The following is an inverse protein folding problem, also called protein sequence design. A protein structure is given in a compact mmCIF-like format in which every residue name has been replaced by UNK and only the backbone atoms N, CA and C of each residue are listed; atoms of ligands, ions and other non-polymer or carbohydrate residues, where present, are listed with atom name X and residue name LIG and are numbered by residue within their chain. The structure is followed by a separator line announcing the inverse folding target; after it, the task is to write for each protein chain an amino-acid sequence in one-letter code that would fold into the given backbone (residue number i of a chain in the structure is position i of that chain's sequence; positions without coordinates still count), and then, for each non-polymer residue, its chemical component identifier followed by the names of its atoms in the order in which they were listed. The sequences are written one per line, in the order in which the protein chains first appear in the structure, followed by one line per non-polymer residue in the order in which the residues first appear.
data_IF_931923419136
#
_entry.id   IF_931923419136
#
_cell.length_a   1.000
_cell.length_b   1.000
_cell.length_c   1.000
_cell.angle_alpha   90.00
_cell.angle_beta   90.00
_cell.angle_gamma   90.00
#
_symmetry.space_group_name_H-M   'P 1'
#
loop_
_entity.id
_entity.type
_entity.pdbx_description
1 polymer ?
#
# COMPACT_ATOMS: atom_id res chain seq x y z
N UNK A 1 64.25 -35.56 -34.18
CA UNK A 1 63.03 -34.16 -34.04
C UNK A 1 61.99 -34.31 -34.90
N UNK A 2 60.55 -33.42 -33.70
CA UNK A 2 58.92 -34.08 -34.75
C UNK A 2 58.12 -35.06 -34.51
N UNK A 3 58.10 -34.87 -33.37
CA UNK A 3 56.55 -35.22 -32.93
C UNK A 3 55.84 -34.71 -31.77
N UNK A 4 55.42 -33.53 -32.51
CA UNK A 4 55.01 -32.84 -30.60
C UNK A 4 53.97 -31.75 -30.75
N UNK A 5 53.36 -31.20 -32.06
CA UNK A 5 52.43 -30.43 -33.09
C UNK A 5 51.23 -31.29 -33.37
N UNK A 6 50.64 -32.29 -33.19
CA UNK A 6 49.53 -32.37 -33.36
C UNK A 6 48.22 -32.64 -32.27
N UNK A 7 48.53 -32.62 -30.86
CA UNK A 7 47.75 -32.58 -29.64
C UNK A 7 46.64 -31.67 -29.40
N UNK A 8 46.89 -30.28 -29.68
CA UNK A 8 46.82 -29.20 -29.58
C UNK A 8 45.17 -28.71 -29.97
N UNK A 9 44.78 -29.23 -31.45
CA UNK A 9 43.52 -29.12 -32.04
C UNK A 9 42.30 -29.55 -32.16
N UNK A 10 42.53 -30.75 -31.30
CA UNK A 10 40.92 -31.53 -31.03
C UNK A 10 40.18 -30.86 -29.98
N UNK A 11 41.41 -30.06 -28.71
CA UNK A 11 40.30 -29.96 -27.95
C UNK A 11 39.30 -28.77 -28.07
N UNK A 12 39.66 -28.08 -28.90
CA UNK A 12 39.16 -26.37 -29.30
C UNK A 12 37.96 -26.71 -29.53
N UNK A 13 37.44 -27.49 -30.06
CA UNK A 13 36.24 -27.79 -30.94
C UNK A 13 35.20 -28.38 -30.38
N UNK A 14 35.67 -29.29 -29.37
CA UNK A 14 34.68 -29.82 -28.36
C UNK A 14 33.69 -28.51 -27.46
N UNK A 15 34.81 -27.50 -27.02
CA UNK A 15 34.48 -26.60 -26.09
C UNK A 15 33.65 -25.37 -26.89
N UNK A 16 33.46 -25.28 -27.89
CA UNK A 16 33.14 -24.06 -28.85
C UNK A 16 31.66 -25.00 -28.81
N UNK A 17 31.48 -26.10 -29.29
CA UNK A 17 29.97 -26.58 -30.07
C UNK A 17 28.85 -27.24 -28.81
N UNK A 18 29.67 -26.83 -27.41
CA UNK A 18 28.76 -26.90 -26.03
C UNK A 18 27.98 -25.66 -25.82
N UNK A 19 28.37 -24.29 -26.37
CA UNK A 19 28.22 -23.54 -26.29
C UNK A 19 27.09 -22.96 -26.91
N UNK A 20 26.71 -23.47 -28.29
CA UNK A 20 25.58 -23.29 -28.65
C UNK A 20 24.59 -24.29 -28.80
N UNK A 21 24.57 -25.40 -27.50
CA UNK A 21 23.27 -25.73 -27.35
C UNK A 21 22.72 -25.20 -26.09
N UNK A 22 22.92 -24.13 -25.31
CA UNK A 22 22.12 -23.21 -24.60
C UNK A 22 21.03 -22.88 -25.34
N UNK A 23 19.78 -23.20 -25.16
CA UNK A 23 18.64 -22.39 -25.70
C UNK A 23 18.83 -21.34 -25.07
N UNK A 24 18.96 -20.59 -26.74
CA UNK A 24 18.67 -19.03 -26.17
C UNK A 24 16.83 -18.60 -26.20
N UNK A 25 16.82 -18.92 -24.62
CA UNK A 25 15.57 -18.88 -24.12
C UNK A 25 15.89 -16.64 -24.15
N UNK A 26 15.62 -16.46 -25.26
CA UNK A 26 15.04 -15.24 -25.34
C UNK A 26 14.06 -14.57 -24.08
N UNK A 27 15.28 -13.78 -22.90
CA UNK A 27 14.71 -12.83 -21.89
C UNK A 27 13.30 -12.49 -22.66
N UNK A 28 11.86 -13.25 -22.14
CA UNK A 28 10.72 -12.49 -22.10
C UNK A 28 10.85 -11.26 -21.14
N UNK A 29 11.10 -9.97 -22.31
CA UNK A 29 10.76 -8.70 -21.01
C UNK A 29 9.72 -8.53 -20.66
N UNK A 30 9.37 -8.91 -19.08
CA UNK A 30 7.96 -8.93 -18.49
C UNK A 30 7.72 -7.51 -18.95
N UNK A 31 6.46 -7.18 -19.72
CA UNK A 31 6.10 -6.09 -20.57
C UNK A 31 5.01 -6.01 -19.57
N UNK A 32 5.10 -5.26 -18.67
CA UNK A 32 3.49 -5.28 -17.49
C UNK A 32 2.64 -4.45 -18.44
N UNK A 33 1.44 -5.17 -18.27
CA UNK A 33 0.30 -4.64 -18.68
C UNK A 33 -0.47 -3.73 -17.33
N UNK A 34 -0.37 -2.65 -17.67
CA UNK A 34 -1.14 -1.83 -16.45
C UNK A 34 -2.70 -2.21 -16.03
N UNK A 35 -3.01 -2.27 -14.79
CA UNK A 35 -4.36 -2.68 -14.38
C UNK A 35 -4.96 -2.26 -13.13
N UNK A 36 -6.13 -2.50 -13.12
CA UNK A 36 -7.00 -1.62 -12.22
C UNK A 36 -6.87 -2.69 -10.68
N UNK A 37 -6.16 -2.22 -9.89
CA UNK A 37 -5.56 -2.55 -8.76
C UNK A 37 -7.56 -2.72 -7.60
N UNK A 38 -7.73 -1.40 -7.88
CA UNK A 38 -8.75 -0.93 -6.58
C UNK A 38 -10.16 -0.13 -7.42
N UNK A 39 -11.24 -0.39 -7.26
CA UNK A 39 -12.18 0.50 -7.98
C UNK A 39 -13.25 0.44 -7.19
N UNK A 40 -13.18 1.73 -6.77
CA UNK A 40 -14.42 2.36 -5.46
C UNK A 40 -15.37 1.81 -5.93
N UNK A 41 -16.84 1.57 -5.58
CA UNK A 41 -18.27 1.22 -5.13
C UNK A 41 -18.55 2.30 -5.40
N UNK A 42 -20.15 2.00 -4.22
CA UNK A 42 -21.16 3.18 -4.45
C UNK A 42 -21.07 3.61 -2.90
N UNK A 43 -20.14 3.42 -2.12
CA UNK A 43 -19.64 3.77 -0.77
C UNK A 43 -20.10 5.36 -0.65
N UNK A 44 -20.65 5.89 0.20
CA UNK A 44 -20.42 7.55 0.31
C UNK A 44 -18.82 7.76 0.90
N UNK A 45 -18.66 9.06 0.40
CA UNK A 45 -17.08 9.37 0.77
C UNK A 45 -17.36 10.09 1.51
N UNK A 46 -15.89 9.84 2.51
CA UNK A 46 -15.68 10.77 3.66
C UNK A 46 -15.08 12.34 3.36
N UNK A 47 -14.79 12.35 2.23
CA UNK A 47 -13.51 13.52 1.72
C UNK A 47 -14.32 14.07 0.32
N UNK A 48 -14.19 15.60 0.13
CA UNK A 48 -14.61 16.20 -0.92
C UNK A 48 -14.41 15.43 -2.49
N UNK A 49 -15.24 16.05 -3.20
CA UNK A 49 -15.32 15.74 -4.71
C UNK A 49 -15.18 14.21 -5.18
N UNK A 50 -15.52 13.43 -4.32
CA UNK A 50 -15.18 11.64 -4.41
C UNK A 50 -13.41 11.53 -4.36
N UNK A 51 -13.15 11.84 -3.87
CA UNK A 51 -11.10 11.35 -3.90
C UNK A 51 -11.47 10.53 -2.36
N UNK A 52 -12.01 9.34 -2.79
CA UNK A 52 -12.16 8.79 -1.73
C UNK A 52 -11.91 7.11 -1.54
N UNK A 53 -10.29 6.85 -2.45
CA UNK A 53 -9.13 5.95 -3.28
C UNK A 53 -8.10 6.34 -3.91
N UNK A 54 -7.29 7.05 -2.64
CA UNK A 54 -6.08 8.21 -2.61
C UNK A 54 -4.86 7.75 -2.20
N UNK A 55 -3.98 8.46 -2.47
CA UNK A 55 -2.19 7.64 -1.35
C UNK A 55 -2.16 6.49 -1.95
N UNK A 56 -1.97 5.97 -3.34
CA UNK A 56 -1.23 4.28 -3.28
C UNK A 56 0.19 4.14 -2.96
N UNK A 57 0.45 3.30 -2.25
CA UNK A 57 1.96 2.76 -1.47
C UNK A 57 1.78 1.08 -2.25
N UNK A 58 3.23 1.17 -2.75
CA UNK A 58 3.51 -0.64 -2.42
C UNK A 58 4.75 -0.86 -1.72
N UNK A 59 5.10 -2.24 -1.78
CA UNK A 59 6.56 -2.79 -1.57
C UNK A 59 6.43 -4.00 -1.93
N UNK A 60 7.52 -4.37 -2.25
CA UNK A 60 7.77 -6.24 -2.68
C UNK A 60 8.54 -7.02 -1.89
N UNK A 61 8.38 -7.65 -1.25
CA UNK A 61 8.49 -8.61 0.04
C UNK A 61 9.73 -9.03 -0.74
N UNK A 62 10.48 -10.26 0.23
CA UNK A 62 11.31 -10.94 -0.01
C UNK A 62 11.29 -12.27 -0.84
N UNK A 63 9.54 -12.66 -1.20
CA UNK A 63 9.20 -13.97 -1.00
C UNK A 63 8.87 -13.14 -2.60
N UNK A 64 8.93 -12.19 -3.33
CA UNK A 64 8.78 -11.30 -4.42
C UNK A 64 7.63 -11.00 -4.63
N UNK A 65 6.58 -11.65 -3.57
CA UNK A 65 5.59 -10.72 -3.68
C UNK A 65 5.26 -9.18 -3.85
N UNK A 66 4.20 -8.84 -4.04
CA UNK A 66 3.78 -7.34 -4.20
C UNK A 66 2.88 -6.68 -3.36
N UNK A 67 2.67 -6.29 -2.32
CA UNK A 67 1.87 -5.59 -1.67
C UNK A 67 1.26 -4.43 -1.62
N UNK A 68 0.52 -3.78 -1.55
CA UNK A 68 -0.23 -2.20 -2.19
C UNK A 68 -1.26 -2.26 -1.36
N UNK A 69 -1.07 -0.53 -0.43
CA UNK A 69 -2.32 -0.22 0.41
C UNK A 69 -2.50 1.02 -0.41
N UNK A 70 -3.77 1.92 0.19
CA UNK A 70 -3.87 3.46 0.15
C UNK A 70 -5.16 3.37 0.94
N UNK A 71 -5.46 5.13 0.42
CA UNK A 71 -6.42 5.99 1.64
C UNK A 71 -7.64 5.38 1.11
N UNK A 72 -8.73 4.30 1.52
CA UNK A 72 -9.68 4.55 1.20
C UNK A 72 -10.99 5.05 2.43
N UNK A 73 -10.84 6.82 1.99
CA UNK A 73 -11.94 7.45 3.09
C UNK A 73 -13.49 7.50 2.73
N UNK A 74 -13.96 6.04 2.57
CA UNK A 74 -15.44 5.68 2.12
C UNK A 74 -16.32 5.60 4.28
N UNK A 75 -17.27 6.19 4.07
CA UNK A 75 -17.93 6.26 5.16
C UNK A 75 -18.33 4.47 5.24
N UNK A 76 -17.58 3.92 6.80
CA UNK A 76 -17.63 2.71 7.53
C UNK A 76 -19.27 2.67 7.74
N UNK A 77 -19.82 1.46 7.02
CA UNK A 77 -21.89 0.97 7.15
C UNK A 77 -21.96 0.73 8.36
N UNK A 78 -20.57 0.14 9.67
CA UNK A 78 -21.40 -0.19 10.52
C UNK A 78 -21.61 1.07 11.90
N UNK A 79 -21.21 2.22 11.47
CA UNK A 79 -20.82 3.19 12.41
C UNK A 79 -21.31 4.62 11.93
N UNK A 80 -21.60 4.43 10.18
CA UNK A 80 -22.51 6.07 9.60
C UNK A 80 -21.27 6.48 9.58
N UNK A 81 -19.94 6.48 9.92
CA UNK A 81 -19.10 7.52 9.71
C UNK A 81 -17.45 6.77 9.61
N UNK A 82 -16.63 7.67 9.91
CA UNK A 82 -14.74 7.38 9.65
C UNK A 82 -14.73 6.51 11.00
N UNK A 83 -15.27 6.16 11.88
CA UNK A 83 -15.07 4.83 13.06
C UNK A 83 -15.16 3.95 12.28
N UNK A 84 -14.00 2.94 12.66
CA UNK A 84 -13.80 1.70 12.30
C UNK A 84 -13.07 1.51 11.21
N UNK A 85 -12.63 2.48 10.27
CA UNK A 85 -11.89 3.19 9.01
C UNK A 85 -10.46 2.23 8.97
N UNK A 86 -9.93 1.27 8.40
CA UNK A 86 -8.84 0.42 7.81
C UNK A 86 -8.08 0.94 6.58
N UNK A 87 -7.18 0.99 6.63
CA UNK A 87 -6.48 0.50 5.46
C UNK A 87 -6.73 -0.48 4.55
N UNK A 88 -6.83 -0.50 3.47
CA UNK A 88 -6.79 -2.46 2.37
C UNK A 88 -5.41 -2.48 2.36
N UNK A 89 -5.23 -3.96 2.42
CA UNK A 89 -3.82 -4.19 1.56
C UNK A 89 -4.17 -5.39 0.82
N UNK A 90 -3.69 -5.16 -0.42
CA UNK A 90 -3.75 -5.86 -2.08
C UNK A 90 -2.34 -6.72 -1.99
N UNK A 91 -2.16 -7.65 -2.20
CA UNK A 91 -1.43 -8.59 -2.73
C UNK A 91 -1.27 -8.33 -4.55
N UNK A 92 -0.33 -8.95 -5.26
CA UNK A 92 0.06 -9.76 -6.24
C UNK A 92 1.26 -10.76 -5.93
N UNK A 93 1.11 -11.80 -6.14
CA UNK A 93 2.00 -13.01 -7.09
C UNK A 93 2.31 -13.32 -8.07
N UNK A 94 1.94 -12.51 -8.88
CA UNK A 94 1.94 -12.78 -10.71
C UNK A 94 3.03 -10.98 -10.86
N UNK A 95 3.89 -10.19 -10.49
CA UNK A 95 4.11 -9.42 -11.09
C UNK A 95 3.74 -8.27 -11.25
N UNK A 96 2.48 -8.12 -10.71
CA UNK A 96 1.15 -6.87 -10.51
C UNK A 96 0.29 -7.11 -12.00
N UNK A 97 0.34 -7.94 -12.46
CA UNK A 97 -0.42 -7.99 -13.57
C UNK A 97 -1.99 -8.85 -13.06
N UNK A 98 -2.40 -9.53 -11.72
CA UNK A 98 -3.50 -9.35 -11.01
C UNK A 98 -3.33 -8.74 -9.45
N UNK A 99 -4.32 -8.97 -8.89
CA UNK A 99 -4.46 -8.11 -7.42
C UNK A 99 -5.93 -8.59 -6.66
N UNK A 100 -5.26 -8.84 -5.24
CA UNK A 100 -6.25 -9.50 -4.71
C UNK A 100 -6.35 -8.62 -3.35
N UNK A 101 -7.62 -8.63 -2.73
CA UNK A 101 -7.56 -8.13 -1.77
C UNK A 101 -6.61 -9.71 -0.51
N UNK A 102 -5.99 -8.68 0.63
CA UNK A 102 -5.10 -9.63 1.72
C UNK A 102 -5.43 -9.34 2.63
N UNK A 103 -5.84 -8.02 3.65
CA UNK A 103 -5.94 -7.88 4.88
C UNK A 103 -7.02 -6.51 4.69
N UNK A 104 -6.94 -6.05 6.11
CA UNK A 104 -7.48 -4.61 6.18
C UNK A 104 -6.99 -4.00 7.62
N UNK A 105 -6.04 -3.07 7.70
CA UNK A 105 -5.50 -2.86 8.83
C UNK A 105 -6.05 -2.25 9.93
N UNK A 106 -7.10 -2.39 10.26
CA UNK A 106 -7.96 -1.86 11.67
C UNK A 106 -6.89 -0.90 12.00
N UNK A 107 -7.75 0.28 12.56
CA UNK A 107 -7.36 1.99 13.98
C UNK A 107 -6.83 0.93 14.77
N UNK A 108 -5.97 1.70 15.58
CA UNK A 108 -4.97 1.27 17.12
C UNK A 108 -6.16 0.58 18.37
N UNK A 109 -7.49 1.36 18.19
CA UNK A 109 -8.11 0.84 19.35
C UNK A 109 -9.08 -0.23 19.00
N UNK A 110 -8.55 -0.80 17.80
CA UNK A 110 -9.19 -2.58 17.58
C UNK A 110 -8.43 -3.08 17.76
N UNK A 111 -6.82 -2.92 17.86
CA UNK A 111 -6.15 -4.14 17.61
C UNK A 111 -5.52 -4.08 19.25
N UNK A 112 -6.03 -3.25 20.11
CA UNK A 112 -5.17 -2.98 21.11
C UNK A 112 -6.03 -2.89 22.37
N UNK A 113 -5.91 -3.32 23.70
CA UNK A 113 -6.98 -3.36 24.93
C UNK A 113 -6.25 -1.94 25.56
N UNK A 114 -5.26 -1.92 25.04
CA UNK A 114 -4.01 -0.09 25.89
C UNK A 114 -5.02 0.87 25.62
N UNK A 115 -5.26 1.41 26.34
CA UNK A 115 -5.92 2.75 26.80
C UNK A 115 -5.40 3.82 26.12
N UNK A 116 -4.26 3.82 26.17
CA UNK A 116 -2.88 4.41 24.95
C UNK A 116 -3.78 4.94 23.66
N UNK A 117 -4.19 3.90 23.14
CA UNK A 117 -4.83 3.64 21.72
C UNK A 117 -6.24 3.80 21.83
N UNK A 118 -6.97 3.59 22.86
CA UNK A 118 -8.49 4.07 22.47
C UNK A 118 -9.21 5.44 21.87
N UNK A 119 -8.04 6.09 21.48
CA UNK A 119 -8.74 7.36 21.01
C UNK A 119 -8.53 7.70 19.53
N UNK A 120 -7.89 6.62 19.35
CA UNK A 120 -7.08 6.18 17.07
C UNK A 120 -8.54 5.12 17.11
N UNK A 121 -9.90 6.15 16.88
CA UNK A 121 -10.72 4.63 15.85
C UNK A 121 -10.74 5.28 14.56
N UNK A 122 -9.75 5.38 13.94
CA UNK A 122 -9.98 5.31 12.53
C UNK A 122 -8.14 5.00 12.13
N UNK A 123 -7.98 4.41 11.07
CA UNK A 123 -7.04 4.21 10.46
C UNK A 123 -6.84 4.78 9.11
N UNK A 124 -6.48 6.24 8.76
CA UNK A 124 -7.13 7.67 8.20
C UNK A 124 -6.93 6.80 6.91
N UNK A 125 -5.26 7.80 6.61
CA UNK A 125 -4.65 8.36 5.20
C UNK A 125 -3.13 8.07 5.54
N UNK A 126 -2.16 8.17 4.56
CA UNK A 126 -0.69 8.38 3.96
C UNK A 126 -0.08 7.08 4.88
N UNK A 127 -0.97 5.73 4.43
CA UNK A 127 0.21 4.42 4.40
C UNK A 127 1.26 4.97 3.55
N UNK A 128 2.41 3.85 4.37
CA UNK A 128 3.97 3.74 4.30
C UNK A 128 3.67 2.43 4.11
N UNK A 129 4.17 1.44 2.63
CA UNK A 129 5.17 -0.03 3.55
C UNK A 129 6.41 -0.20 3.10
N UNK A 130 6.97 -0.91 4.17
CA UNK A 130 8.45 -0.21 4.30
C UNK A 130 8.96 -2.34 4.67
N UNK A 131 9.58 -2.86 4.20
CA UNK A 131 10.31 -3.96 4.11
C UNK A 131 11.55 -3.89 5.10
N UNK A 132 12.29 -4.48 6.36
CA UNK A 132 12.56 -4.45 6.65
C UNK A 132 14.08 -4.93 6.15
N UNK A 133 15.32 -4.34 5.83
CA UNK A 133 16.63 -5.19 5.15
C UNK A 133 17.45 -5.76 6.02
N UNK A 134 17.25 -5.31 7.65
CA UNK A 134 17.59 -6.18 8.66
C UNK A 134 17.00 -6.34 10.10
N UNK A 135 17.84 -6.66 10.35
CA UNK A 135 17.02 -7.04 12.33
C UNK A 135 17.30 -5.31 12.66
N UNK A 136 15.80 -5.07 13.42
CA UNK A 136 15.86 -3.89 13.94
C UNK A 136 15.36 -4.18 15.73
N UNK A 137 15.91 -3.98 16.44
CA UNK A 137 15.45 -4.78 17.72
C UNK A 137 15.10 -6.09 17.81
N UNK A 138 13.93 -6.14 18.16
CA UNK A 138 13.39 -7.54 18.11
C UNK A 138 12.65 -7.62 16.87
N UNK A 139 12.50 -6.80 15.84
CA UNK A 139 11.70 -6.90 14.63
C UNK A 139 13.02 -7.62 13.84
N UNK A 140 12.18 -8.95 12.83
CA UNK A 140 13.33 -9.10 12.07
C UNK A 140 13.17 -8.78 10.68
N UNK A 141 14.21 -9.08 10.09
CA UNK A 141 14.70 -8.72 8.53
C UNK A 141 13.37 -9.17 7.80
N UNK A 142 12.69 -8.84 6.94
CA UNK A 142 11.50 -8.79 6.00
C UNK A 142 10.21 -8.44 6.68
N UNK A 143 10.51 -8.45 8.30
CA UNK A 143 9.13 -7.74 8.24
C UNK A 143 8.68 -6.54 7.54
N UNK A 144 7.36 -6.73 7.24
CA UNK A 144 6.32 -5.63 6.87
C UNK A 144 5.78 -4.83 8.01
N UNK A 145 6.78 -3.55 7.49
CA UNK A 145 6.19 -1.94 8.43
C UNK A 145 4.79 -1.69 7.63
N UNK A 146 4.30 -0.88 8.32
CA UNK A 146 3.27 -0.31 7.75
C UNK A 146 3.43 1.04 9.03
N UNK A 147 3.60 2.45 8.08
CA UNK A 147 3.06 3.80 9.20
C UNK A 147 1.39 4.20 8.02
N UNK A 148 1.08 4.54 9.00
CA UNK A 148 -0.04 5.69 8.29
C UNK A 148 -0.52 6.73 9.33
N UNK A 149 -1.31 7.66 9.10
CA UNK A 149 -1.94 8.72 9.95
C UNK A 149 -3.31 8.07 10.55
N UNK A 150 -3.25 8.24 11.98
CA UNK A 150 -4.86 7.48 12.55
C UNK A 150 -5.40 8.75 12.51
N UNK A 151 -6.65 8.49 13.54
CA UNK A 151 -7.40 9.93 14.26
C UNK A 151 -8.85 9.37 15.02
N UNK A 152 -8.81 9.74 15.62
CA UNK A 152 -10.85 9.61 16.12
C UNK A 152 -11.52 9.58 14.97
N UNK A 153 -13.04 9.74 15.09
CA UNK A 153 -14.03 10.03 14.23
C UNK A 153 -14.25 11.29 13.30
N UNK A 154 -14.74 11.71 12.64
CA UNK A 154 -15.00 12.89 11.95
C UNK A 154 -16.36 13.24 12.37
N UNK A 155 -16.15 14.34 13.15
CA UNK A 155 -17.26 15.22 14.10
C UNK A 155 -18.03 15.71 13.06
N UNK A 156 -17.37 16.62 12.25
CA UNK A 156 -18.53 17.74 11.44
C UNK A 156 -18.98 16.58 10.65
N UNK A 157 -18.36 15.34 9.85
CA UNK A 157 -19.05 14.74 8.93
C UNK A 157 -20.47 14.41 9.81
N UNK A 158 -20.82 13.90 10.87
CA UNK A 158 -21.55 13.52 12.22
C UNK A 158 -23.05 14.84 11.93
N UNK A 159 -21.87 15.66 12.67
CA UNK A 159 -23.18 16.55 12.31
C UNK A 159 -23.74 17.16 11.61
N UNK A 160 -22.99 17.26 10.27
CA UNK A 160 -23.68 17.88 9.17
C UNK A 160 -24.89 16.72 8.41
N UNK A 161 -24.23 15.39 8.71
CA UNK A 161 -25.40 14.40 8.28
C UNK A 161 -26.86 14.45 9.35
N UNK A 162 -26.75 14.52 10.74
CA UNK A 162 -27.65 14.99 11.16
C UNK A 162 -28.75 16.08 10.96
N UNK A 163 -27.85 17.21 10.62
CA UNK A 163 -28.81 18.33 10.14
C UNK A 163 -29.07 18.34 9.01
N UNK A 164 -28.77 17.48 7.33
CA UNK A 164 -28.66 17.40 5.93
C UNK A 164 -28.62 15.91 5.82
N UNK A 165 -28.91 14.99 5.90
CA UNK A 165 -29.20 13.61 5.24
C UNK A 165 -28.49 13.35 3.80
N UNK A 166 -28.82 14.44 3.06
CA UNK A 166 -28.16 14.50 1.72
C UNK A 166 -27.32 15.52 2.11
N UNK A 167 -26.70 15.89 2.58
CA UNK A 167 -25.09 16.94 2.34
C UNK A 167 -23.81 16.44 1.98
N UNK A 168 -22.78 16.15 1.14
CA UNK A 168 -22.13 15.72 1.12
C UNK A 168 -20.72 16.48 1.61
N UNK A 169 -19.60 15.83 1.93
CA UNK A 169 -18.13 16.25 2.36
C UNK A 169 -17.61 17.35 0.74
N UNK A 170 -17.27 18.43 1.48
CA UNK A 170 -16.52 18.94 0.36
C UNK A 170 -15.33 19.69 0.51
N UNK A 171 -14.77 19.18 1.57
CA UNK A 171 -13.01 19.11 2.60
C UNK A 171 -12.69 17.64 2.84
N UNK A 172 -11.66 17.94 3.38
CA UNK A 172 -11.06 16.04 3.37
C UNK A 172 -11.56 15.39 4.64
N UNK A 173 -12.49 16.23 5.55
CA UNK A 173 -13.11 16.30 6.90
C UNK A 173 -11.95 16.92 7.66
N UNK A 174 -13.06 16.41 9.08
CA UNK A 174 -12.45 17.47 10.24
C UNK A 174 -11.99 16.20 11.79
N UNK A 175 -10.65 15.63 11.99
CA UNK A 175 -10.52 14.85 12.72
C UNK A 175 -9.85 15.20 13.93
N UNK A 176 -9.91 14.82 14.94
CA UNK A 176 -9.40 15.04 16.00
C UNK A 176 -7.82 13.98 16.38
N UNK A 177 -7.54 13.58 17.22
CA UNK A 177 -6.63 13.13 18.08
C UNK A 177 -5.96 12.42 16.73
N UNK A 178 -4.77 13.22 15.84
CA UNK A 178 -4.04 12.87 14.70
C UNK A 178 -2.58 12.34 15.34
N UNK A 179 -2.39 11.02 14.69
CA UNK A 179 -0.78 10.36 15.45
C UNK A 179 -0.59 9.68 13.95
N UNK A 180 0.72 10.09 13.90
CA UNK A 180 1.44 8.16 13.06
C UNK A 180 1.24 7.11 13.60
N UNK A 181 0.80 6.25 13.68
CA UNK A 181 1.07 4.60 13.77
C UNK A 181 1.68 4.34 13.40
N UNK A 182 2.55 3.40 13.96
CA UNK A 182 3.45 2.49 13.35
C UNK A 182 2.51 0.73 13.22
N UNK A 183 2.53 -0.35 12.47
CA UNK A 183 2.12 -1.20 12.26
C UNK A 183 3.38 -2.29 11.77
N UNK A 184 3.72 -3.68 12.32
CA UNK A 184 4.17 -4.79 11.57
C UNK A 184 3.06 -5.84 11.03
N UNK A 185 3.44 -7.01 10.17
CA UNK A 185 3.23 -7.98 9.78
C UNK A 185 4.38 -8.77 9.75
N UNK A 186 4.37 -9.53 10.42
CA UNK A 186 5.30 -11.14 9.93
C UNK A 186 4.89 -12.51 9.25
N UNK A 187 3.77 -12.06 8.42
CA UNK A 187 3.23 -13.26 7.72
C UNK A 187 2.71 -12.29 6.32
N UNK A 188 3.46 -11.71 5.87
CA UNK A 188 3.41 -10.90 4.41
C UNK A 188 2.44 -10.44 4.09
N UNK A 189 1.99 -9.89 5.33
CA UNK A 189 0.72 -8.57 5.28
C UNK A 189 -0.75 -9.11 5.57
N UNK A 190 -0.66 -10.21 5.88
CA UNK A 190 -1.98 -11.34 6.15
C UNK A 190 -2.44 -10.48 7.30
N UNK A 191 -1.76 -10.63 8.88
CA UNK A 191 -2.25 -9.86 9.69
C UNK A 191 -1.09 -8.79 10.36
N UNK A 192 -1.88 -8.20 11.67
CA UNK A 192 -1.09 -6.49 11.98
C UNK A 192 -1.12 -6.92 13.20
N UNK A 193 -0.15 -5.98 14.04
CA UNK A 193 0.31 -5.49 15.02
C UNK A 193 0.43 -3.76 15.06
N UNK A 194 -0.15 -3.46 16.43
CA UNK A 194 0.20 -2.43 16.61
C UNK A 194 1.30 -2.31 17.12
N UNK A 195 2.40 -1.20 16.53
CA UNK A 195 3.71 -1.31 17.28
C UNK A 195 4.32 -0.11 18.24
N UNK A 196 3.56 0.80 18.16
CA UNK A 196 3.91 2.41 18.90
C UNK A 196 2.94 3.68 17.85
N UNK A 197 2.56 4.06 18.89
CA UNK A 197 2.27 6.03 17.93
C UNK A 197 4.06 6.61 17.87
N UNK A 198 4.48 7.17 16.60
CA UNK A 198 5.38 7.39 16.40
C UNK A 198 5.26 9.01 16.62
N UNK A 199 4.45 9.99 16.51
CA UNK A 199 4.00 11.01 16.91
C UNK A 199 2.56 11.37 16.80
N UNK A 200 2.18 12.18 17.45
CA UNK A 200 0.98 13.44 17.79
C UNK A 200 0.60 14.19 17.23
N UNK A 201 -0.59 14.21 16.52
CA UNK A 201 -1.23 15.62 16.27
C UNK A 201 -2.31 16.61 16.90
N UNK A 202 -2.90 17.10 16.67
CA UNK A 202 -3.69 18.31 17.74
C UNK A 202 -4.93 17.67 16.57
N UNK A 203 -5.41 18.54 16.29
CA UNK A 203 -6.72 18.43 15.08
C UNK A 203 -6.65 18.96 13.87
N UNK A 204 -6.76 18.19 12.78
CA UNK A 204 -6.73 18.69 11.69
C UNK A 204 -8.42 19.15 11.08
N UNK A 205 -8.34 20.79 11.11
CA UNK A 205 -9.44 21.55 10.68
C UNK A 205 -9.60 21.50 9.76
N UNK A 206 -9.81 20.48 8.48
CA UNK A 206 -10.43 20.91 6.96
C UNK A 206 -9.07 21.25 6.59
N UNK A 207 -8.17 20.57 5.36
CA UNK A 207 -6.70 21.57 4.82
C UNK A 207 -7.29 21.45 3.50
N UNK A 208 -8.75 21.23 2.76
CA UNK A 208 -9.01 21.18 1.72
C UNK A 208 -10.24 22.49 1.21
N UNK A 209 -9.82 23.81 1.60
CA UNK A 209 -10.55 24.74 1.27
C UNK A 209 -9.91 26.34 0.93
N UNK A 210 -8.35 26.57 1.06
CA UNK A 210 -7.37 26.83 0.69
C UNK A 210 -7.40 27.08 -0.77
N UNK A 211 -7.56 28.06 -1.66
CA UNK A 211 -7.87 28.33 -3.28
C UNK A 211 -6.56 28.54 -3.86
N UNK A 212 -6.37 27.08 -4.35
CA UNK A 212 -5.82 26.75 -4.92
C UNK A 212 -6.76 25.59 -6.22
N UNK A 213 -6.43 26.48 -7.51
CA UNK A 213 -7.18 25.74 -8.97
C UNK A 213 -6.58 23.96 -8.82
N UNK A 214 -6.92 22.92 -9.10
CA UNK A 214 -6.48 21.75 -9.34
C UNK A 214 -7.95 20.33 -9.90
N UNK A 215 -7.24 19.82 -10.96
CA UNK A 215 -7.61 19.32 -12.28
C UNK A 215 -9.13 18.45 -11.66
N UNK A 216 -10.18 18.78 -12.70
CA UNK A 216 -11.57 18.55 -12.66
C UNK A 216 -11.85 17.17 -13.06
N UNK A 217 -10.65 16.27 -12.26
CA UNK A 217 -11.44 15.16 -12.67
C UNK A 217 -10.68 14.26 -11.30
N UNK A 218 -11.99 13.68 -10.47
CA UNK A 218 -11.74 12.87 -9.19
C UNK A 218 -10.90 11.71 -9.91
N UNK A 219 -10.21 10.92 -8.81
CA UNK A 219 -9.47 9.66 -8.84
C UNK A 219 -10.46 8.68 -8.11
N UNK A 220 -11.13 7.86 -8.80
CA UNK A 220 -12.44 6.81 -8.93
C UNK A 220 -11.63 5.78 -8.68
N UNK A 221 -10.21 5.25 -9.53
CA UNK A 221 -9.64 3.81 -9.47
C UNK A 221 -8.10 4.30 -9.25
N UNK A 222 -7.61 3.16 -8.72
CA UNK A 222 -6.18 2.83 -8.59
C UNK A 222 -5.81 2.03 -9.29
N UNK A 223 -4.69 2.39 -10.32
CA UNK A 223 -4.13 2.13 -11.34
C UNK A 223 -2.67 1.63 -11.19
N UNK A 224 -2.31 0.37 -11.27
CA UNK A 224 -0.86 0.08 -10.97
C UNK A 224 -0.03 -0.15 -12.23
N UNK A 225 1.08 0.92 -12.16
CA UNK A 225 2.02 1.32 -13.12
C UNK A 225 3.12 0.90 -12.96
N UNK A 226 3.62 -0.37 -13.16
CA UNK A 226 5.12 -0.94 -12.67
C UNK A 226 6.08 -0.29 -13.31
N UNK A 227 7.15 -0.06 -13.05
CA UNK A 227 8.58 0.50 -13.69
C UNK A 227 9.23 -0.47 -14.53
N UNK A 228 9.40 -0.42 -15.52
CA UNK A 228 9.77 -1.40 -16.17
C UNK A 228 11.61 -1.09 -15.82
N UNK A 229 12.04 -1.90 -15.84
CA UNK A 229 14.03 -1.69 -15.39
C UNK A 229 14.23 -0.92 -16.78
N UNK A 230 15.22 -0.01 -16.63
CA UNK A 230 16.54 -0.31 -17.98
C UNK A 230 17.18 -1.06 -18.16
N UNK A 231 17.02 -2.16 -19.49
CA UNK A 231 17.98 -2.97 -19.46
C UNK A 231 19.91 -2.05 -19.77
#
# INVERSE_FOLDING_TARGET
MQRRTLVKTLGTFAAASALLAVPASGAQAYNPTGGTLYQLGSEPCLKGRGNCAIYPKSAQLPSGRLVASFEKSTVVTETGSADKQTLPVYKSDDDGTSWQPLSEVKAPAYLSDDPQYAKYTSNWTNPYLYVLPQDVGNLKQGTLLLASVVSGDDYYYKEHKAADPNWTPSNDGDRKDLAIALYSSTDEGANWKILNVVATGGWQGGSAGAVGRTSRTPTRTIRWIPSGSPT
#
